data_IF_287001823947
#
_entry.id   IF_287001823947
#
_cell.length_a   1.000
_cell.length_b   1.000
_cell.length_c   1.000
_cell.angle_alpha   90.00
_cell.angle_beta   90.00
_cell.angle_gamma   90.00
#
_symmetry.space_group_name_H-M   'P 1'
#
loop_
_entity.id
_entity.type
_entity.pdbx_description
1 polymer ?
#
# COMPACT_ATOMS: atom_id res chain seq x y z
N UNK A 1 -1.83 10.70 27.36
CA UNK A 1 -1.69 8.99 27.02
C UNK A 1 -1.77 9.27 25.51
N UNK A 2 -2.92 9.75 24.71
CA UNK A 2 -3.43 10.13 23.33
C UNK A 2 -2.06 10.58 22.70
N UNK A 3 -1.82 11.54 23.16
CA UNK A 3 -0.88 12.41 22.62
C UNK A 3 0.55 12.06 22.40
N UNK A 4 0.70 10.92 23.37
CA UNK A 4 2.30 10.12 23.17
C UNK A 4 2.33 9.23 21.90
N UNK A 5 0.85 8.33 21.64
CA UNK A 5 0.56 7.59 20.73
C UNK A 5 0.56 8.19 19.85
N UNK A 6 -0.28 9.19 19.21
CA UNK A 6 -0.20 10.11 18.20
C UNK A 6 0.97 10.72 18.16
N UNK A 7 1.79 11.25 18.73
CA UNK A 7 2.98 11.12 18.36
C UNK A 7 4.47 10.45 17.84
N UNK A 8 4.21 9.15 18.71
CA UNK A 8 4.73 8.07 18.41
C UNK A 8 4.51 7.31 16.86
N UNK A 9 3.11 7.43 16.64
CA UNK A 9 2.38 6.82 15.40
C UNK A 9 3.10 7.54 14.26
N UNK A 10 2.89 9.19 14.42
CA UNK A 10 3.44 10.20 13.23
C UNK A 10 4.85 10.15 13.26
N UNK A 11 5.52 9.73 14.42
CA UNK A 11 7.58 10.01 13.74
C UNK A 11 7.18 8.49 13.01
N UNK A 12 6.77 7.33 13.51
CA UNK A 12 6.89 5.98 12.76
C UNK A 12 6.33 6.58 11.31
N UNK A 13 5.21 7.12 11.02
CA UNK A 13 4.64 7.35 9.62
C UNK A 13 5.93 8.09 9.01
N UNK A 14 6.10 9.51 9.59
CA UNK A 14 7.21 9.78 9.05
C UNK A 14 8.69 9.12 8.78
N UNK A 15 9.24 8.71 9.68
CA UNK A 15 10.24 7.62 9.48
C UNK A 15 10.11 6.31 8.27
N UNK A 16 8.77 5.93 8.33
CA UNK A 16 8.57 4.96 7.23
C UNK A 16 8.54 5.55 6.18
N UNK A 17 7.66 6.50 5.48
CA UNK A 17 7.25 7.33 4.59
C UNK A 17 8.88 7.65 4.32
N UNK A 18 10.15 8.22 4.88
CA UNK A 18 11.70 8.83 4.61
C UNK A 18 12.13 7.67 4.04
N UNK A 19 11.97 6.44 4.72
CA UNK A 19 12.26 5.18 4.18
C UNK A 19 12.10 4.77 2.76
N UNK A 20 10.88 4.86 2.57
CA UNK A 20 10.12 4.50 1.51
C UNK A 20 10.72 5.41 -0.26
N UNK A 21 10.90 6.44 0.46
CA UNK A 21 10.80 7.87 -0.32
C UNK A 21 12.34 8.00 -0.99
N UNK A 22 13.25 7.17 0.12
CA UNK A 22 14.64 7.23 -0.41
C UNK A 22 15.03 5.86 -0.87
N UNK A 23 14.10 4.85 -0.33
CA UNK A 23 14.60 3.22 -1.21
C UNK A 23 13.44 2.92 -2.08
N UNK A 24 12.39 4.00 -2.40
CA UNK A 24 11.85 3.17 -3.57
C UNK A 24 12.30 2.69 -4.59
N UNK A 25 12.86 3.61 -5.34
CA UNK A 25 14.00 3.34 -6.67
C UNK A 25 14.15 1.68 -6.40
N UNK A 26 15.51 2.06 -4.95
CA UNK A 26 16.02 0.38 -4.83
C UNK A 26 15.18 -1.02 -4.52
N UNK A 27 13.99 -0.14 -3.77
CA UNK A 27 12.98 -1.36 -3.84
C UNK A 27 12.36 -1.63 -4.55
N UNK A 28 11.81 -0.92 -5.90
CA UNK A 28 11.69 -1.10 -7.23
C UNK A 28 12.54 -1.60 -7.92
N UNK A 29 13.65 -1.26 -8.24
CA UNK A 29 14.75 -2.24 -8.70
C UNK A 29 15.59 -3.43 -8.17
N UNK A 30 14.89 -3.76 -6.80
CA UNK A 30 14.88 -5.13 -6.37
C UNK A 30 14.13 -6.23 -6.43
N UNK A 31 15.03 -7.46 -6.51
CA UNK A 31 14.11 -8.26 -6.56
C UNK A 31 13.66 -8.16 -5.19
N UNK A 32 12.85 -10.09 -5.37
CA UNK A 32 11.26 -10.01 -4.98
C UNK A 32 11.63 -9.75 -3.31
N UNK A 33 12.65 -10.25 -3.13
CA UNK A 33 12.81 -9.95 -1.48
C UNK A 33 12.83 -8.60 -1.00
N UNK A 34 13.11 -7.38 -1.39
CA UNK A 34 13.02 -5.96 -1.55
C UNK A 34 12.10 -5.41 -1.97
N UNK A 35 11.04 -6.34 -2.91
CA UNK A 35 9.45 -5.84 -2.59
C UNK A 35 8.76 -6.25 -1.76
N UNK A 36 8.83 -7.28 -1.19
CA UNK A 36 8.33 -7.58 0.06
C UNK A 36 8.83 -6.96 1.07
N UNK A 37 10.10 -6.79 1.39
CA UNK A 37 10.32 -5.56 2.56
C UNK A 37 9.52 -4.40 2.45
N UNK A 38 9.31 -4.19 0.95
CA UNK A 38 8.71 -2.67 0.40
C UNK A 38 7.37 -2.28 1.16
N UNK A 39 7.01 -3.95 1.09
CA UNK A 39 5.62 -4.06 0.73
C UNK A 39 4.99 -4.16 2.48
N UNK A 40 5.87 -4.88 3.20
CA UNK A 40 5.98 -4.72 4.67
C UNK A 40 5.62 -3.80 5.32
N UNK A 41 6.75 -2.78 4.79
CA UNK A 41 7.11 -1.38 5.33
C UNK A 41 5.32 -0.43 5.22
N UNK A 42 5.33 -0.89 3.88
CA UNK A 42 3.91 -0.18 3.00
C UNK A 42 2.80 -0.30 4.42
N UNK A 43 2.64 -2.15 4.41
CA UNK A 43 1.80 -2.17 5.36
C UNK A 43 2.04 -2.09 6.56
N UNK A 44 3.04 -2.15 7.49
CA UNK A 44 2.84 -1.99 8.91
C UNK A 44 2.51 -0.29 8.61
N UNK A 45 2.86 0.96 7.66
CA UNK A 45 2.50 1.87 7.96
C UNK A 45 0.95 2.03 7.55
N UNK A 46 0.74 1.63 6.52
CA UNK A 46 -1.10 1.86 6.16
C UNK A 46 -1.69 1.13 7.98
N UNK A 47 -1.02 0.09 8.58
CA UNK A 47 -1.63 -0.27 9.73
C UNK A 47 -1.88 0.83 10.63
N UNK A 48 -0.85 1.88 10.93
CA UNK A 48 -0.24 2.48 11.95
C UNK A 48 -1.40 3.72 11.53
N UNK A 49 -1.38 4.02 10.10
CA UNK A 49 -2.31 5.50 9.84
C UNK A 49 -3.61 4.62 10.34
N UNK A 50 -3.92 3.31 9.60
CA UNK A 50 -5.82 3.20 10.43
C UNK A 50 -5.63 3.16 11.72
N UNK A 51 -4.87 2.80 12.35
CA UNK A 51 -5.16 2.32 13.81
C UNK A 51 -4.76 3.91 14.32
N UNK A 52 -4.29 4.76 14.18
CA UNK A 52 -4.31 6.22 14.57
C UNK A 52 -5.87 7.20 13.94
N UNK A 53 -5.97 6.63 12.83
CA UNK A 53 -7.11 7.31 12.42
C UNK A 53 -8.99 6.75 13.37
N UNK A 54 -8.65 5.46 13.57
CA UNK A 54 -9.72 5.14 14.33
C UNK A 54 -9.85 5.36 15.85
N UNK A 55 -8.43 5.23 16.55
CA UNK A 55 -8.33 6.06 17.59
C UNK A 55 -8.92 7.84 17.60
N UNK A 56 -8.36 8.12 16.49
CA UNK A 56 -8.76 9.83 16.31
C UNK A 56 -10.21 9.67 16.79
N UNK A 57 -10.38 8.82 15.21
CA UNK A 57 -12.24 9.05 15.18
C UNK A 57 -12.80 8.51 16.89
N UNK A 58 -12.48 7.83 17.19
CA UNK A 58 -13.09 7.08 18.61
C UNK A 58 -13.19 8.03 19.92
N UNK A 59 -11.66 8.27 20.13
CA UNK A 59 -11.63 9.61 20.60
C UNK A 59 -12.90 11.07 20.51
N UNK A 60 -12.65 10.86 18.95
CA UNK A 60 -13.58 12.38 18.76
C UNK A 60 -15.53 11.75 19.14
N UNK A 61 -15.29 10.78 19.05
CA UNK A 61 -17.08 10.58 19.09
C UNK A 61 -16.92 9.77 20.96
N UNK A 62 -16.08 9.84 21.44
CA UNK A 62 -16.30 9.56 22.98
C UNK A 62 -16.24 11.36 23.77
N UNK A 63 -16.27 12.35 22.88
CA UNK A 63 -16.17 13.78 23.50
C UNK A 63 -17.63 14.12 23.41
N UNK A 64 -18.32 13.18 22.44
CA UNK A 64 -19.93 13.48 21.85
C UNK A 64 -21.23 12.60 22.92
N UNK A 65 -21.57 13.15 23.99
CA UNK A 65 -22.67 12.80 25.05
C UNK A 65 -23.56 12.36 24.34
N UNK A 66 -23.44 10.76 23.40
CA UNK A 66 -24.18 10.30 22.63
C UNK A 66 -24.96 9.07 23.88
N UNK A 67 -26.03 9.33 23.77
CA UNK A 67 -27.00 8.44 24.20
C UNK A 67 -26.63 6.68 24.08
N UNK A 68 -26.04 5.56 24.61
CA UNK A 68 -26.06 4.44 24.84
C UNK A 68 -26.86 3.82 24.36
N UNK A 69 -26.97 4.18 22.82
CA UNK A 69 -28.03 3.04 22.10
C UNK A 69 -26.84 1.99 21.36
N UNK A 70 -27.31 1.06 21.07
CA UNK A 70 -26.78 -0.26 20.23
C UNK A 70 -26.02 0.25 19.19
N UNK A 71 -26.28 0.78 18.18
CA UNK A 71 -25.58 1.19 17.26
C UNK A 71 -24.06 1.85 17.31
N UNK A 72 -24.33 2.97 18.67
CA UNK A 72 -23.63 3.72 19.38
C UNK A 72 -22.13 2.90 20.11
N UNK A 73 -22.83 1.94 20.91
CA UNK A 73 -22.00 1.19 21.68
C UNK A 73 -21.21 -0.22 20.25
N UNK A 74 -22.14 -0.36 19.56
CA UNK A 74 -21.65 -1.25 18.15
C UNK A 74 -20.36 -0.62 17.51
N UNK A 75 -20.90 0.84 17.10
CA UNK A 75 -19.50 1.97 16.07
C UNK A 75 -18.08 2.12 17.57
N UNK A 76 -18.66 2.22 18.78
CA UNK A 76 -17.30 2.46 18.92
C UNK A 76 -16.49 1.05 20.01
N UNK A 77 -17.38 -0.23 19.90
CA UNK A 77 -16.32 -1.39 19.98
C UNK A 77 -15.84 -1.62 18.52
N UNK A 78 -16.04 -1.16 17.73
CA UNK A 78 -15.74 -1.78 16.08
C UNK A 78 -14.35 -0.65 16.08
N UNK A 79 -14.29 0.87 15.98
CA UNK A 79 -13.08 1.67 16.34
C UNK A 79 -12.56 1.39 17.38
N UNK A 80 -12.66 0.70 18.41
CA UNK A 80 -12.00 -0.03 19.62
C UNK A 80 -11.36 -1.36 18.49
N UNK A 81 -11.91 -2.20 18.13
CA UNK A 81 -11.23 -3.60 17.15
C UNK A 81 -10.58 -3.04 16.56
N UNK A 82 -10.47 -1.83 15.49
CA UNK A 82 -9.30 -1.51 14.61
C UNK A 82 -8.62 -0.80 15.13
N UNK A 83 -8.30 -0.32 16.36
CA UNK A 83 -7.47 0.35 16.66
C UNK A 83 -6.34 -0.19 17.40
N UNK A 84 -6.40 -1.75 17.38
CA UNK A 84 -5.71 -2.63 17.73
C UNK A 84 -4.84 -3.01 16.67
N UNK A 85 -3.49 -2.83 16.53
CA UNK A 85 -2.56 -3.14 15.55
C UNK A 85 -2.91 -4.96 15.53
N UNK A 86 -3.39 -5.50 14.59
CA UNK A 86 -3.62 -6.91 14.80
C UNK A 86 -2.51 -7.27 13.64
N UNK A 87 -1.79 -8.30 14.07
CA UNK A 87 -0.50 -9.15 13.21
C UNK A 87 -1.10 -9.52 11.43
N UNK A 88 -2.41 -9.67 11.70
CA UNK A 88 -2.94 -10.61 10.31
C UNK A 88 -3.19 -9.42 9.64
N UNK A 89 -3.86 -8.42 10.07
CA UNK A 89 -4.25 -6.99 9.29
C UNK A 89 -3.13 -6.16 8.60
N UNK A 90 -1.43 -6.77 9.42
CA UNK A 90 -0.10 -6.05 8.63
C UNK A 90 0.12 -7.37 7.97
N UNK A 91 0.28 -8.29 7.99
CA UNK A 91 0.20 -9.19 6.42
C UNK A 91 -0.68 -9.26 5.51
N UNK A 92 -2.15 -8.92 5.83
CA UNK A 92 -2.41 -8.89 4.68
C UNK A 92 -2.72 -7.39 4.02
N UNK A 93 -2.64 -6.47 4.77
CA UNK A 93 -2.00 -5.27 3.79
C UNK A 93 -0.61 -5.27 3.47
N UNK A 94 0.16 -5.76 3.90
CA UNK A 94 1.63 -6.36 2.96
C UNK A 94 1.40 -7.43 2.24
N UNK A 95 0.51 -7.83 1.62
CA UNK A 95 0.09 -9.04 0.87
C UNK A 95 -0.47 -8.37 0.00
N UNK A 96 -1.21 -7.24 0.00
CA UNK A 96 -2.15 -6.36 -0.90
C UNK A 96 -1.22 -5.13 -1.21
N UNK A 97 -0.16 -4.86 -0.50
CA UNK A 97 1.11 -3.81 -1.69
C UNK A 97 1.58 -4.46 -2.44
N UNK A 98 2.19 -6.04 -1.42
CA UNK A 98 2.57 -6.86 -2.82
C UNK A 98 2.29 -7.24 -3.74
N UNK A 99 0.77 -8.07 -4.00
CA UNK A 99 -0.28 -7.92 -4.78
C UNK A 99 -0.22 -6.88 -6.17
N UNK A 100 -0.51 -6.20 -5.46
CA UNK A 100 -0.59 -4.86 -6.21
C UNK A 100 0.58 -4.22 -6.70
N UNK A 101 2.19 -4.47 -6.61
CA UNK A 101 3.30 -4.15 -7.07
C UNK A 101 3.79 -5.04 -7.84
N UNK A 102 3.31 -6.16 -7.96
CA UNK A 102 3.18 -6.98 -8.70
C UNK A 102 2.53 -7.20 -9.63
N UNK A 103 1.49 -6.95 -10.04
CA UNK A 103 0.10 -6.04 -11.08
C UNK A 103 0.79 -5.11 -11.40
N UNK A 104 1.48 -3.97 -10.87
CA UNK A 104 1.89 -2.56 -11.85
C UNK A 104 3.26 -3.48 -12.66
N UNK A 105 4.14 -4.25 -11.81
CA UNK A 105 5.41 -4.83 -13.06
C UNK A 105 4.81 -5.52 -14.07
N UNK A 106 3.72 -6.36 -13.58
CA UNK A 106 2.89 -7.13 -14.77
C UNK A 106 2.57 -6.39 -16.55
N UNK A 107 1.83 -5.19 -15.85
CA UNK A 107 1.56 -4.37 -16.42
C UNK A 107 2.36 -3.53 -17.49
N UNK A 108 3.70 -3.03 -16.92
CA UNK A 108 5.04 -2.61 -17.59
C UNK A 108 5.52 -3.56 -18.39
N UNK A 109 5.57 -4.85 -18.14
CA UNK A 109 5.96 -5.92 -18.98
C UNK A 109 5.27 -6.25 -19.91
N UNK A 110 3.93 -6.10 -20.00
CA UNK A 110 3.07 -6.47 -21.20
C UNK A 110 2.86 -4.55 -22.13
N UNK A 111 2.80 -3.63 -21.51
CA UNK A 111 3.05 -2.63 -21.86
C UNK A 111 4.51 -2.83 -23.19
N UNK A 112 5.68 -3.33 -22.33
CA UNK A 112 6.86 -3.65 -23.57
C UNK A 112 7.15 -4.57 -24.41
N UNK A 113 6.20 -5.22 -23.81
CA UNK A 113 5.80 -6.68 -25.22
C UNK A 113 5.16 -6.22 -26.06
N UNK A 114 3.94 -5.17 -25.98
CA UNK A 114 3.04 -5.01 -26.83
C UNK A 114 4.22 -3.99 -28.31
N UNK A 115 4.54 -2.87 -27.61
CA UNK A 115 5.43 -2.19 -28.31
C UNK A 115 6.52 -3.63 -28.86
N UNK A 116 7.41 -4.09 -28.41
CA UNK A 116 8.22 -4.89 -29.12
C UNK A 116 7.67 -5.84 -30.20
N UNK A 117 6.52 -6.60 -29.99
CA UNK A 117 5.74 -6.90 -30.98
C UNK A 117 5.20 -6.15 -32.19
N UNK A 118 5.03 -4.74 -31.92
CA UNK A 118 4.60 -4.23 -32.85
C UNK A 118 5.95 -3.62 -34.01
N UNK A 119 6.77 -3.22 -33.22
CA UNK A 119 8.28 -2.97 -33.41
C UNK A 119 9.00 -4.14 -34.47
N UNK A 120 8.11 -5.48 -34.24
CA UNK A 120 9.20 -6.44 -35.15
C UNK A 120 7.66 -6.57 -35.94
N UNK A 121 6.89 -6.12 -35.74
CA UNK A 121 5.95 -6.50 -37.03
C UNK A 121 6.13 -5.61 -37.91
N UNK A 122 6.62 -4.21 -37.49
CA UNK A 122 7.01 -3.48 -38.77
C UNK A 122 8.18 -3.53 -39.52
N UNK A 123 8.55 -4.13 -38.72
CA UNK A 123 10.29 -4.53 -39.61
C UNK A 123 10.01 -5.46 -40.23
N UNK A 124 9.10 -6.74 -40.07
CA UNK A 124 8.72 -7.50 -40.82
C UNK A 124 7.67 -7.16 -41.89
N UNK A 125 6.98 -6.15 -41.64
CA UNK A 125 6.50 -5.53 -43.00
C UNK A 125 7.66 -4.80 -44.25
N UNK A 126 8.33 -4.26 -43.50
CA UNK A 126 9.26 -3.50 -44.38
C UNK A 126 10.50 -4.72 -45.36
N UNK A 127 10.67 -5.39 -44.40
CA UNK A 127 11.57 -7.03 -44.75
C UNK A 127 10.76 -7.31 -46.39
N UNK A 128 9.29 -7.95 -46.22
CA UNK A 128 8.87 -8.53 -47.35
C UNK A 128 8.08 -6.96 -48.45
N UNK A 129 8.26 -5.86 -48.34
CA UNK A 129 8.47 -4.76 -48.88
C UNK A 129 9.94 -4.88 -50.05
N UNK A 130 11.09 -5.23 -49.30
CA UNK A 130 12.11 -4.91 -49.96
C UNK A 130 12.62 -6.31 -51.17
N UNK A 131 11.85 -7.64 -50.40
CA UNK A 131 12.05 -8.37 -50.69
C UNK A 131 11.22 -8.82 -51.84
N UNK A 132 10.12 -8.10 -52.30
CA UNK A 132 9.23 -7.73 -53.48
C UNK A 132 9.90 -7.43 -55.02
N UNK A 133 10.56 -7.97 -55.58
CA UNK A 133 11.10 -7.43 -56.78
C UNK A 133 10.40 -6.50 -57.78
#
# INVERSE_FOLDING_TARGET
MVFFIAASAAIFVLAAGAVLLYGAASILAGGFLRLALGALLLGMSLSVVFSATANLLLVTFSRYDLEPRPPIIFLRSFLAAMGQPTLTGVIGLSLVALISLAASKVRVMVEEMDILIRSHAAYAARSDRTAAP
#
